data_IF_252622377304
#
_entry.id   IF_252622377304
#
_cell.length_a   1.000
_cell.length_b   1.000
_cell.length_c   1.000
_cell.angle_alpha   90.00
_cell.angle_beta   90.00
_cell.angle_gamma   90.00
#
_symmetry.space_group_name_H-M   'P 1'
#
loop_
_entity.id
_entity.type
_entity.pdbx_description
1 polymer ?
#
# COMPACT_ATOMS: atom_id res chain seq x y z
N UNK A 1 -27.73 11.01 51.46
CA UNK A 1 -26.37 10.96 51.23
C UNK A 1 -25.99 10.40 49.77
N UNK A 2 -26.29 11.47 48.89
CA UNK A 2 -25.80 10.56 46.92
C UNK A 2 -24.39 10.98 46.92
N UNK A 3 -23.38 9.62 46.85
CA UNK A 3 -22.21 9.65 46.77
C UNK A 3 -21.78 10.36 45.38
N UNK A 4 -21.21 11.42 45.52
CA UNK A 4 -20.22 12.07 43.84
C UNK A 4 -20.13 11.06 43.25
N UNK A 5 -20.21 11.04 41.73
CA UNK A 5 -18.99 10.21 40.50
C UNK A 5 -17.91 10.37 41.04
N UNK A 6 -16.71 9.81 41.38
CA UNK A 6 -15.35 9.84 41.10
C UNK A 6 -15.65 8.84 39.41
N UNK A 7 -16.04 10.30 38.68
CA UNK A 7 -15.61 10.08 37.73
C UNK A 7 -14.25 10.41 37.25
N UNK A 8 -13.15 8.78 37.33
CA UNK A 8 -12.28 8.57 37.09
C UNK A 8 -12.03 9.08 35.76
N UNK A 9 -11.04 10.04 35.98
CA UNK A 9 -9.81 10.75 34.53
C UNK A 9 -9.26 9.01 33.88
N UNK A 10 -10.27 8.30 33.12
CA UNK A 10 -9.29 6.83 32.63
C UNK A 10 -9.39 8.33 31.31
N UNK A 11 -8.05 8.64 31.08
CA UNK A 11 -7.27 9.10 30.09
C UNK A 11 -7.44 7.91 29.41
N UNK A 12 -9.09 8.29 28.40
CA UNK A 12 -9.19 7.19 27.13
C UNK A 12 -7.65 7.31 26.19
N UNK A 13 -6.76 6.50 26.15
CA UNK A 13 -5.69 6.44 25.87
C UNK A 13 -6.11 6.56 23.93
N UNK A 14 -6.11 7.59 23.54
CA UNK A 14 -6.62 7.51 21.87
C UNK A 14 -5.79 6.27 21.08
N UNK A 15 -6.68 5.41 20.81
CA UNK A 15 -6.49 4.35 19.97
C UNK A 15 -6.10 4.75 19.21
N UNK A 16 -4.76 4.29 18.50
CA UNK A 16 -3.77 4.50 17.49
C UNK A 16 -4.47 4.23 16.32
N UNK A 17 -4.59 4.82 15.23
CA UNK A 17 -5.94 4.43 14.29
C UNK A 17 -4.97 3.36 13.37
N UNK A 18 -5.40 2.22 12.55
CA UNK A 18 -4.99 1.16 11.77
C UNK A 18 -4.35 2.19 10.63
N UNK A 19 -4.45 3.84 10.11
CA UNK A 19 -3.36 4.47 9.71
C UNK A 19 -2.46 4.81 10.18
N UNK A 20 -2.38 4.99 11.27
CA UNK A 20 -1.01 5.00 12.07
C UNK A 20 0.33 3.88 12.69
N UNK A 21 -0.24 3.13 11.38
CA UNK A 21 0.73 2.06 11.70
C UNK A 21 1.93 2.02 9.93
N UNK A 22 2.30 2.87 9.98
CA UNK A 22 3.37 2.68 9.11
C UNK A 22 4.72 1.72 9.43
N UNK A 23 4.67 0.79 9.05
CA UNK A 23 5.92 -0.22 9.41
C UNK A 23 7.21 0.41 8.47
N UNK A 24 8.09 1.25 9.34
CA UNK A 24 8.96 2.16 8.52
C UNK A 24 10.10 1.08 8.12
N UNK A 25 10.22 0.31 8.96
CA UNK A 25 11.48 -0.83 8.47
C UNK A 25 11.18 -1.46 7.06
N UNK A 26 9.91 -1.87 7.29
CA UNK A 26 9.30 -2.75 6.02
C UNK A 26 9.13 -1.79 4.40
N UNK A 27 8.82 -0.11 4.93
CA UNK A 27 9.14 1.13 4.05
C UNK A 27 10.24 1.07 3.28
N UNK A 28 11.25 1.11 4.28
CA UNK A 28 12.50 1.08 3.98
C UNK A 28 13.32 0.21 2.75
N UNK A 29 12.85 -1.16 3.37
CA UNK A 29 13.67 -2.12 2.53
C UNK A 29 12.95 -2.15 1.06
N UNK A 30 11.39 -1.64 1.23
CA UNK A 30 10.76 -1.65 -0.10
C UNK A 30 11.54 -0.71 -0.92
N UNK A 31 12.28 0.44 -0.50
CA UNK A 31 13.12 1.45 -1.25
C UNK A 31 14.33 0.72 -1.47
N UNK A 32 14.85 0.16 -1.04
CA UNK A 32 15.77 -0.12 -0.85
C UNK A 32 16.38 -1.42 -1.85
N UNK A 33 14.93 -2.47 -2.13
CA UNK A 33 14.70 -3.01 -3.53
C UNK A 33 14.69 -2.45 -4.46
N UNK A 34 13.31 -1.29 -4.29
CA UNK A 34 13.35 -0.62 -5.37
C UNK A 34 14.42 0.17 -6.01
N UNK A 35 15.61 0.86 -5.21
CA UNK A 35 16.42 1.11 -5.75
C UNK A 35 17.93 0.18 -6.54
N UNK A 36 17.80 -0.98 -5.53
CA UNK A 36 18.13 -2.13 -6.92
C UNK A 36 17.88 -2.67 -7.58
N UNK A 37 16.53 -2.87 -8.33
CA UNK A 37 16.29 -2.81 -9.37
C UNK A 37 16.46 -2.01 -10.34
N UNK A 38 16.03 -0.50 -9.96
CA UNK A 38 16.21 0.78 -10.84
C UNK A 38 17.73 0.60 -11.27
N UNK A 39 18.60 0.53 -10.36
CA UNK A 39 20.30 -0.12 -10.86
C UNK A 39 20.40 -1.33 -11.51
N UNK A 40 19.83 -2.20 -11.29
CA UNK A 40 20.47 -3.26 -12.35
C UNK A 40 19.32 -3.42 -13.54
N UNK A 41 18.82 -2.46 -13.78
CA UNK A 41 17.63 -2.32 -14.90
C UNK A 41 16.43 -3.02 -15.15
N UNK A 42 16.13 -3.83 -13.72
CA UNK A 42 14.73 -4.21 -13.76
C UNK A 42 13.64 -3.51 -13.52
N UNK A 43 13.54 -2.87 -14.87
CA UNK A 43 12.43 -1.74 -14.44
C UNK A 43 11.52 -2.19 -16.23
N UNK A 44 10.21 -2.08 -16.22
CA UNK A 44 9.21 -2.08 -16.93
C UNK A 44 9.22 -0.48 -17.79
N UNK A 45 9.33 -0.90 -19.17
CA UNK A 45 9.33 0.92 -19.82
C UNK A 45 7.19 1.20 -19.83
N UNK A 46 7.67 2.81 -19.49
CA UNK A 46 6.11 3.14 -18.80
C UNK A 46 5.02 2.87 -20.31
N UNK A 47 5.58 2.89 -21.72
CA UNK A 47 4.62 2.52 -22.66
C UNK A 47 3.81 1.12 -21.97
N UNK A 48 4.65 0.33 -21.91
CA UNK A 48 3.99 -0.96 -21.49
C UNK A 48 3.39 -1.40 -20.03
N UNK A 49 3.44 -0.40 -19.22
CA UNK A 49 2.94 0.08 -18.27
C UNK A 49 1.44 0.62 -18.62
N UNK A 50 1.08 1.62 -19.39
CA UNK A 50 0.20 2.28 -19.45
C UNK A 50 -0.35 1.80 -20.33
N UNK A 51 -0.22 0.84 -21.75
CA UNK A 51 -1.02 -0.63 -22.35
C UNK A 51 -1.58 -1.17 -21.68
N UNK A 52 -1.01 -1.96 -20.14
CA UNK A 52 -1.12 -3.06 -19.60
C UNK A 52 -2.61 -2.34 -18.38
N UNK A 53 -1.99 -1.21 -17.90
CA UNK A 53 -3.20 -0.48 -17.18
C UNK A 53 -4.63 -0.36 -18.06
N UNK A 54 -4.73 0.00 -18.85
CA UNK A 54 -5.72 -0.03 -19.87
C UNK A 54 -6.66 -1.59 -19.80
N UNK A 55 -5.42 -2.47 -20.42
CA UNK A 55 -6.34 -3.78 -20.36
C UNK A 55 -6.56 -4.07 -19.36
N UNK A 56 -6.25 -3.95 -18.29
CA UNK A 56 -6.77 -3.89 -16.84
C UNK A 56 -8.07 -3.16 -16.11
N UNK A 57 -8.02 -2.18 -16.65
CA UNK A 57 -9.17 -1.51 -16.58
C UNK A 57 -10.34 -1.83 -17.57
N UNK A 58 -10.15 -2.02 -18.83
CA UNK A 58 -11.24 -3.21 -19.36
C UNK A 58 -11.46 -4.00 -18.75
N UNK A 59 -10.67 -5.05 -18.71
CA UNK A 59 -11.18 -6.22 -17.99
C UNK A 59 -12.04 -6.14 -16.62
N UNK A 60 -11.73 -5.19 -15.83
CA UNK A 60 -12.62 -4.65 -14.82
C UNK A 60 -13.71 -4.11 -15.10
N UNK A 61 -13.80 -3.19 -15.87
CA UNK A 61 -15.11 -2.72 -16.48
C UNK A 61 -16.13 -4.19 -17.16
N UNK A 62 -15.55 -5.24 -17.79
CA UNK A 62 -16.68 -6.07 -18.17
C UNK A 62 -16.52 -7.16 -17.47
N UNK A 63 -15.71 -7.49 -16.36
CA UNK A 63 -15.80 -8.72 -15.50
C UNK A 63 -14.97 -9.94 -16.42
N UNK A 64 -13.83 -9.35 -17.16
CA UNK A 64 -13.01 -10.25 -18.47
C UNK A 64 -11.84 -10.77 -16.92
N UNK A 65 -11.30 -11.90 -17.36
CA UNK A 65 -9.88 -12.06 -16.76
C UNK A 65 -8.95 -10.98 -16.70
N UNK A 66 -8.10 -10.90 -15.36
CA UNK A 66 -7.88 -9.23 -15.40
C UNK A 66 -5.76 -10.13 -16.23
N UNK A 67 -5.32 -9.42 -16.73
CA UNK A 67 -4.06 -9.52 -17.35
C UNK A 67 -3.11 -9.86 -16.35
N UNK A 68 -2.28 -10.49 -16.58
CA UNK A 68 -0.82 -10.94 -15.86
C UNK A 68 -0.08 -9.01 -15.23
N UNK A 69 0.59 -8.75 -14.52
CA UNK A 69 1.37 -7.28 -14.23
C UNK A 69 2.43 -7.39 -15.31
N UNK A 70 2.70 -6.38 -16.26
CA UNK A 70 4.42 -6.76 -17.26
C UNK A 70 5.27 -7.03 -16.01
N UNK A 71 6.29 -7.93 -16.20
CA UNK A 71 7.39 -8.25 -15.99
C UNK A 71 8.61 -7.34 -16.53
N UNK A 72 9.64 -7.09 -15.71
CA UNK A 72 11.00 -6.28 -16.52
C UNK A 72 11.86 -7.77 -17.32
N UNK A 73 11.56 -7.47 -18.25
CA UNK A 73 12.45 -8.51 -19.28
C UNK A 73 13.67 -8.91 -18.53
N UNK A 74 14.13 -10.08 -17.87
CA UNK A 74 15.63 -10.67 -17.42
C UNK A 74 16.37 -10.41 -18.71
#
# INVERSE_FOLDING_TARGET
MWSEKNCDHHKMAEQKSIFDWVDEERFASAIAEARADFDAGRTVPHEVVAAWLLKLATAIETGAERPPPPLSGK
#
